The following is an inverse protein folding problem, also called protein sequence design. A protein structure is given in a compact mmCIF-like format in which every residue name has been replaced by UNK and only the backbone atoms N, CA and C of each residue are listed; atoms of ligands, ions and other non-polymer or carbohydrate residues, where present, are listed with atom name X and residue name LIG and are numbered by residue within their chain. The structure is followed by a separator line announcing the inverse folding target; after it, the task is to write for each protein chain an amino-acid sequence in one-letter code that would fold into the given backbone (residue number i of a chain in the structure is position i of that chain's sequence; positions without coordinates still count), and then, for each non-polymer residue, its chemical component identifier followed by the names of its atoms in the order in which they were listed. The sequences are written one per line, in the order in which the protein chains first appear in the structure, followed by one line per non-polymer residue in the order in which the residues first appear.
data_IF_079430985037
#
_entry.id   IF_079430985037
#
_cell.length_a   1.000
_cell.length_b   1.000
_cell.length_c   1.000
_cell.angle_alpha   90.00
_cell.angle_beta   90.00
_cell.angle_gamma   90.00
#
_symmetry.space_group_name_H-M   'P 1'
#
loop_
_entity.id
_entity.type
_entity.pdbx_description
1 polymer ?
#
# COMPACT_ATOMS: atom_id res chain seq x y z
N UNK A 1 20.48 25.60 10.33
CA UNK A 1 18.79 26.51 11.26
C UNK A 1 17.96 26.84 10.50
N UNK A 2 18.36 27.49 9.25
CA UNK A 2 16.99 28.31 8.51
C UNK A 2 16.11 27.08 8.17
N UNK A 3 16.50 26.01 7.27
CA UNK A 3 15.59 25.03 6.75
C UNK A 3 15.10 24.37 8.04
N UNK A 4 15.45 24.31 9.10
CA UNK A 4 14.86 23.79 10.28
C UNK A 4 14.09 24.80 10.84
N UNK A 5 13.93 25.71 10.60
CA UNK A 5 12.94 26.89 10.97
C UNK A 5 11.94 27.16 9.80
N UNK A 6 12.29 26.35 8.84
CA UNK A 6 11.24 26.65 6.93
C UNK A 6 10.45 25.30 7.73
N UNK A 7 11.09 24.50 8.23
CA UNK A 7 10.41 22.71 8.47
C UNK A 7 9.26 22.78 9.39
N UNK A 8 9.63 23.67 10.73
CA UNK A 8 8.79 24.11 11.50
C UNK A 8 7.41 25.20 11.14
N UNK A 9 7.89 25.50 10.07
CA UNK A 9 7.04 26.48 9.78
C UNK A 9 5.95 25.82 8.63
N UNK A 10 6.54 25.09 7.53
CA UNK A 10 6.00 24.12 6.95
C UNK A 10 4.99 22.95 7.33
N UNK A 11 5.45 22.32 8.34
CA UNK A 11 4.82 21.27 9.50
C UNK A 11 3.61 21.93 9.95
N UNK A 12 3.62 23.22 10.31
CA UNK A 12 2.83 24.02 10.82
C UNK A 12 1.63 24.99 10.37
N UNK A 13 1.72 25.17 8.73
CA UNK A 13 1.43 26.18 8.27
C UNK A 13 0.67 25.82 6.34
N UNK A 14 1.67 24.56 6.45
CA UNK A 14 1.67 24.08 5.28
C UNK A 14 1.96 24.48 3.97
N UNK A 15 2.84 25.40 4.26
CA UNK A 15 3.97 25.52 3.13
C UNK A 15 5.12 24.81 2.18
N UNK A 16 5.53 25.23 1.17
CA UNK A 16 6.59 24.40 0.83
C UNK A 16 7.54 24.06 1.53
N UNK A 17 8.06 22.71 1.80
CA UNK A 17 9.03 22.26 2.43
C UNK A 17 10.47 22.88 2.11
N UNK A 18 11.89 22.77 2.65
CA UNK A 18 12.62 23.04 1.97
C UNK A 18 13.31 21.84 1.21
N UNK A 19 14.33 22.53 0.50
CA UNK A 19 14.60 21.80 -0.16
C UNK A 19 16.08 20.84 0.43
N UNK A 20 15.85 19.52 1.47
CA UNK A 20 16.60 18.95 2.08
C UNK A 20 17.65 18.66 1.42
N UNK A 21 17.65 18.11 0.20
CA UNK A 21 18.37 17.06 -0.56
C UNK A 21 18.45 15.74 -0.36
N UNK A 22 18.60 14.33 -1.11
CA UNK A 22 19.13 13.36 -1.30
C UNK A 22 19.35 12.32 0.04
N UNK A 23 20.31 13.58 0.47
CA UNK A 23 20.81 12.77 1.97
C UNK A 23 19.61 12.71 2.92
N UNK A 24 18.81 13.43 2.92
CA UNK A 24 17.56 13.32 4.07
C UNK A 24 16.35 12.58 3.86
N UNK A 25 16.95 11.46 2.79
CA UNK A 25 15.75 10.62 2.67
C UNK A 25 17.42 9.19 2.94
N UNK A 26 16.61 8.08 3.61
CA UNK A 26 17.16 6.99 4.06
C UNK A 26 16.32 5.79 3.44
N UNK A 27 16.55 5.49 2.03
CA UNK A 27 15.64 4.59 1.27
C UNK A 27 15.64 2.81 2.34
N UNK A 28 14.73 2.52 2.48
CA UNK A 28 14.49 1.55 3.02
C UNK A 28 15.85 -0.01 2.76
N UNK A 29 16.26 -0.21 1.59
CA UNK A 29 17.05 -0.59 0.88
C UNK A 29 18.73 -0.43 1.58
N UNK A 30 18.79 0.74 1.47
CA UNK A 30 19.70 1.80 1.53
C UNK A 30 21.54 1.04 1.57
N UNK A 31 21.25 0.00 3.22
CA UNK A 31 22.49 -0.74 4.12
C UNK A 31 22.82 -0.93 3.19
N UNK A 32 21.71 -2.84 2.44
CA UNK A 32 21.77 -3.73 1.81
C UNK A 32 22.74 -3.05 0.41
N UNK A 33 22.21 -1.81 -0.32
CA UNK A 33 22.36 -1.35 -1.51
C UNK A 33 24.17 -0.45 -1.58
N UNK A 34 24.22 0.06 -0.75
CA UNK A 34 25.42 0.52 0.01
C UNK A 34 26.34 -1.13 0.28
N UNK A 35 26.46 -2.00 0.60
CA UNK A 35 27.38 -2.95 0.28
C UNK A 35 27.31 -3.64 2.14
N UNK A 36 26.42 -3.03 2.94
CA UNK A 36 26.21 -3.68 4.47
C UNK A 36 25.63 -4.87 4.32
N UNK A 37 25.88 -5.89 4.34
CA UNK A 37 25.29 -7.29 3.88
C UNK A 37 25.00 -7.84 5.31
N UNK A 38 25.07 -7.21 6.40
CA UNK A 38 24.69 -7.61 7.79
C UNK A 38 23.08 -7.36 7.88
N UNK A 39 22.72 -6.34 6.94
CA UNK A 39 21.00 -6.01 6.76
C UNK A 39 20.97 -6.84 5.65
N UNK A 40 20.04 -7.81 5.37
CA UNK A 40 19.47 -8.70 4.45
C UNK A 40 18.75 -7.54 3.64
N UNK A 41 18.86 -7.72 2.31
CA UNK A 41 17.91 -7.57 1.24
C UNK A 41 16.20 -7.04 1.60
N UNK A 42 15.57 -8.43 2.67
CA UNK A 42 14.73 -8.77 2.90
C UNK A 42 14.49 -9.75 3.65
N UNK A 43 14.14 -10.07 4.73
CA UNK A 43 13.35 -11.23 5.44
C UNK A 43 11.97 -11.24 5.76
N UNK A 44 12.27 -12.70 7.10
CA UNK A 44 10.72 -13.08 7.22
C UNK A 44 9.92 -12.07 8.55
N UNK A 45 8.51 -12.07 8.57
CA UNK A 45 7.71 -11.11 9.43
C UNK A 45 8.30 -12.14 10.76
N UNK A 46 8.64 -11.34 11.99
CA UNK A 46 8.00 -11.23 13.70
C UNK A 46 7.21 -11.10 14.00
N UNK A 47 6.59 -11.49 14.57
CA UNK A 47 5.13 -10.74 15.23
C UNK A 47 5.55 -8.92 15.95
N UNK A 48 7.03 -8.33 15.81
CA UNK A 48 6.86 -7.49 16.00
C UNK A 48 6.72 -6.68 14.68
N UNK A 49 6.85 -6.81 13.53
CA UNK A 49 6.96 -6.60 12.44
C UNK A 49 5.69 -6.17 12.08
N UNK A 50 4.48 -7.30 12.49
CA UNK A 50 3.20 -7.36 12.31
C UNK A 50 2.42 -6.47 13.37
N UNK A 51 2.90 -5.58 14.26
CA UNK A 51 2.73 -5.15 15.48
C UNK A 51 2.31 -3.49 15.20
N UNK A 52 1.06 -2.69 15.61
CA UNK A 52 1.05 -1.57 15.74
C UNK A 52 2.25 -0.38 16.13
N UNK A 53 2.70 0.27 15.42
CA UNK A 53 3.72 1.25 16.03
C UNK A 53 3.44 2.21 16.89
N UNK A 54 1.74 2.73 16.79
CA UNK A 54 1.44 3.89 17.14
C UNK A 54 2.18 4.43 17.74
N UNK A 55 2.91 5.65 17.07
CA UNK A 55 3.69 6.89 16.85
C UNK A 55 2.70 7.75 17.78
N UNK A 56 3.86 8.33 18.29
CA UNK A 56 2.82 9.82 19.37
C UNK A 56 2.83 10.88 18.27
N UNK A 57 3.16 11.04 17.14
CA UNK A 57 3.11 12.03 16.19
C UNK A 57 1.75 11.64 15.64
N UNK A 58 1.49 12.71 14.15
CA UNK A 58 0.76 12.52 13.19
C UNK A 58 1.49 11.95 12.32
N UNK A 59 0.10 10.59 12.54
CA UNK A 59 0.83 9.26 11.44
C UNK A 59 -0.77 8.75 11.19
N UNK A 60 -0.45 7.50 10.34
CA UNK A 60 -1.57 6.99 9.73
C UNK A 60 -1.02 5.74 9.47
N UNK A 61 -1.73 4.46 10.43
CA UNK A 61 -0.96 3.42 9.81
C UNK A 61 -2.78 2.68 9.34
N UNK A 62 -2.27 1.55 8.58
CA UNK A 62 -3.51 0.53 7.64
C UNK A 62 -3.12 -0.83 8.06
N UNK A 63 -3.98 -1.69 8.20
CA UNK A 63 -3.83 -3.04 7.77
C UNK A 63 -4.53 -3.11 6.46
N UNK A 64 -4.31 -3.73 5.30
CA UNK A 64 -5.31 -4.16 4.26
C UNK A 64 -5.05 -5.06 3.54
N UNK A 65 -6.07 -6.18 3.34
CA UNK A 65 -6.24 -7.28 3.19
C UNK A 65 -7.51 -7.36 1.81
N UNK A 66 -6.43 -7.25 0.59
CA UNK A 66 -6.65 -7.16 -0.55
C UNK A 66 -6.89 -8.95 -1.02
N UNK A 67 -8.31 -9.11 -1.70
CA UNK A 67 -9.36 -10.63 -2.14
C UNK A 67 -9.55 -10.61 -3.09
N UNK A 68 -9.14 -11.10 -3.91
CA UNK A 68 -9.83 -11.80 -5.34
C UNK A 68 -9.88 -12.98 -5.50
N UNK A 69 -11.40 -13.50 -6.48
CA UNK A 69 -11.68 -14.91 -6.57
C UNK A 69 -12.18 -14.78 -8.02
N UNK A 70 -12.96 -16.11 -8.36
CA UNK A 70 -13.50 -15.85 -9.97
C UNK A 70 -14.37 -14.98 -10.34
N UNK A 71 -14.97 -14.23 -9.52
CA UNK A 71 -16.20 -13.15 -9.77
C UNK A 71 -15.89 -12.04 -9.31
N UNK A 72 -15.65 -12.00 -8.07
CA UNK A 72 -14.92 -10.70 -7.26
C UNK A 72 -13.87 -10.41 -6.69
N UNK A 73 -13.78 -9.56 -6.50
CA UNK A 73 -12.32 -8.40 -5.76
C UNK A 73 -12.70 -6.94 -5.29
N UNK A 74 -11.96 -6.80 -4.27
CA UNK A 74 -11.83 -5.75 -3.10
C UNK A 74 -11.08 -6.33 -2.06
N UNK A 75 -11.12 -5.03 -0.98
CA UNK A 75 -10.36 -5.30 0.38
C UNK A 75 -11.45 -4.75 1.46
N UNK A 76 -10.57 -5.12 2.65
CA UNK A 76 -10.71 -4.80 3.65
C UNK A 76 -9.59 -4.53 4.39
N UNK A 77 -9.92 -2.73 5.53
CA UNK A 77 -9.20 -2.40 5.74
C UNK A 77 -9.25 -1.92 6.75
N UNK A 78 -8.43 -1.65 7.57
CA UNK A 78 -8.86 -0.86 9.09
C UNK A 78 -7.45 0.65 8.94
N UNK A 79 -8.20 1.69 9.28
CA UNK A 79 -7.06 2.74 9.37
C UNK A 79 -7.34 3.36 10.83
N UNK A 80 -6.41 3.30 11.18
CA UNK A 80 -5.76 3.72 12.73
C UNK A 80 -4.49 5.00 12.36
N UNK A 81 -5.37 5.75 12.71
CA UNK A 81 -4.52 7.33 12.76
C UNK A 81 -4.55 8.14 13.81
N UNK A 82 -3.50 8.71 13.80
CA UNK A 82 -2.76 9.62 15.28
C UNK A 82 -2.75 11.22 14.50
N UNK A 83 -3.60 12.24 15.35
CA UNK A 83 -3.52 13.42 14.90
C UNK A 83 -2.72 14.26 15.94
N UNK A 84 -1.60 14.51 15.83
CA UNK A 84 -1.23 15.61 16.39
C UNK A 84 -0.28 14.64 17.96
N UNK A 85 -0.59 13.65 17.93
CA UNK A 85 -0.02 12.59 19.10
C UNK A 85 -1.10 12.77 20.37
N UNK A 86 -2.37 13.30 20.19
CA UNK A 86 -3.54 13.59 21.32
C UNK A 86 -4.67 13.00 20.90
N UNK A 87 -5.09 12.84 19.73
CA UNK A 87 -6.28 12.46 18.81
C UNK A 87 -6.45 11.36 18.28
N UNK A 88 -6.79 9.89 18.36
CA UNK A 88 -6.45 9.20 17.85
C UNK A 88 -7.63 8.84 17.08
N UNK A 89 -8.17 8.34 15.87
CA UNK A 89 -8.91 7.77 15.19
C UNK A 89 -8.99 6.06 14.62
N UNK A 90 -10.13 5.91 14.30
CA UNK A 90 -10.03 4.57 13.55
C UNK A 90 -11.41 4.55 12.70
N UNK A 91 -11.31 3.55 11.25
CA UNK A 91 -12.02 3.67 10.67
C UNK A 91 -11.94 2.07 10.07
N UNK A 92 -13.30 1.59 9.39
CA UNK A 92 -13.15 0.26 8.89
C UNK A 92 -13.37 0.74 7.41
N UNK A 93 -12.96 0.32 6.45
CA UNK A 93 -13.30 0.34 4.74
C UNK A 93 -13.28 -1.00 4.14
N UNK A 94 -14.07 -0.87 3.38
CA UNK A 94 -14.42 -2.45 3.21
C UNK A 94 -15.06 -1.94 1.65
N UNK A 95 -14.73 -2.45 0.60
CA UNK A 95 -14.57 -2.31 -1.04
C UNK A 95 -14.45 -3.76 -1.73
N UNK A 96 -15.43 -4.16 -2.65
CA UNK A 96 -16.01 -4.61 -3.17
C UNK A 96 -16.78 -4.55 -4.58
N UNK A 97 -16.55 -5.52 -5.45
CA UNK A 97 -17.07 -5.28 -6.87
C UNK A 97 -16.63 -6.52 -7.56
N UNK A 98 -17.16 -6.72 -8.63
CA UNK A 98 -17.11 -7.64 -9.74
C UNK A 98 -15.83 -7.67 -10.94
N UNK A 99 -15.13 -8.42 -10.69
CA UNK A 99 -14.08 -8.54 -11.46
C UNK A 99 -14.20 -7.96 -13.25
N UNK A 100 -15.12 -8.41 -13.91
CA UNK A 100 -15.67 -7.65 -14.94
C UNK A 100 -16.57 -6.53 -15.10
N UNK A 101 -16.90 -5.79 -13.52
CA UNK A 101 -17.69 -4.40 -14.26
C UNK A 101 -17.00 -3.90 -12.77
N UNK A 102 -15.95 -3.37 -13.03
CA UNK A 102 -15.09 -2.94 -11.67
C UNK A 102 -15.32 -1.53 -11.23
N UNK A 103 -15.82 -0.96 -11.82
CA UNK A 103 -16.52 0.77 -11.73
C UNK A 103 -17.82 0.72 -10.99
N UNK A 104 -18.68 -0.37 -11.02
CA UNK A 104 -19.51 -0.76 -10.32
C UNK A 104 -19.54 -1.53 -8.90
N UNK A 105 -19.19 -0.98 -8.03
CA UNK A 105 -18.44 -1.33 -6.61
C UNK A 105 -19.33 -0.72 -5.35
N UNK A 106 -19.26 -1.40 -4.43
CA UNK A 106 -19.91 -1.64 -2.87
C UNK A 106 -18.56 -0.54 -2.35
N UNK A 107 -18.64 0.81 -1.47
CA UNK A 107 -17.63 0.86 -0.82
C UNK A 107 -18.23 1.63 0.59
N UNK A 108 -17.68 1.35 2.02
CA UNK A 108 -18.17 1.74 2.71
C UNK A 108 -17.25 2.21 3.65
N UNK A 109 -17.06 3.42 4.71
CA UNK A 109 -16.05 3.66 5.37
C UNK A 109 -17.02 3.98 7.02
N UNK A 110 -16.21 3.19 7.78
CA UNK A 110 -17.27 3.66 8.68
C UNK A 110 -16.38 3.67 9.75
N UNK A 111 -16.75 4.88 10.99
CA UNK A 111 -15.85 5.27 11.94
C UNK A 111 -16.11 4.15 13.42
N UNK A 112 -14.72 3.60 13.76
CA UNK A 112 -14.80 2.84 14.59
C UNK A 112 -14.47 3.39 15.96
N UNK A 113 -15.58 3.13 17.18
CA UNK A 113 -15.51 3.57 18.59
C UNK A 113 -14.87 2.61 19.56
N UNK A 114 -14.62 3.13 20.68
CA UNK A 114 -14.31 1.72 21.81
C UNK A 114 -12.96 0.90 20.93
N UNK A 115 -12.03 1.37 20.52
CA UNK A 115 -10.98 0.84 19.70
C UNK A 115 -10.06 0.42 20.32
N UNK A 116 -9.54 -0.81 20.24
CA UNK A 116 -8.10 -1.17 21.21
C UNK A 116 -7.36 -2.36 20.21
N UNK A 117 -5.62 -1.96 20.42
CA UNK A 117 -4.76 -3.25 19.73
C UNK A 117 -4.16 -3.87 21.23
N UNK A 118 -4.53 -5.02 20.88
CA UNK A 118 -3.86 -5.99 22.04
C UNK A 118 -2.94 -6.74 21.51
N UNK A 119 -2.03 -7.30 22.15
CA UNK A 119 -0.78 -8.39 21.66
C UNK A 119 0.05 -7.61 20.44
N UNK A 120 -0.26 -6.09 20.30
CA UNK A 120 0.69 -5.50 18.95
C UNK A 120 -0.08 -5.83 17.92
N UNK A 121 -1.45 -6.73 17.75
CA UNK A 121 -1.46 -7.20 16.18
C UNK A 121 -2.71 -7.24 16.27
N UNK A 122 -3.56 -7.15 17.18
CA UNK A 122 -4.52 -7.42 17.36
C UNK A 122 -6.07 -6.00 17.36
N UNK A 123 -6.50 -6.14 16.49
CA UNK A 123 -7.39 -4.96 16.44
C UNK A 123 -8.95 -5.22 17.05
N UNK A 124 -9.43 -4.53 17.41
CA UNK A 124 -10.97 -4.73 17.99
C UNK A 124 -11.26 -3.18 18.11
N UNK A 125 -12.83 -2.99 17.50
CA UNK A 125 -13.62 -1.65 17.98
C UNK A 125 -14.85 -2.80 18.46
N UNK A 126 -16.11 -1.76 18.45
CA UNK A 126 -17.46 -2.32 18.51
C UNK A 126 -17.65 -2.86 17.19
N UNK A 127 -18.25 -3.99 17.23
CA UNK A 127 -19.05 -4.50 15.72
C UNK A 127 -17.66 -4.72 15.02
N UNK A 128 -16.19 -4.52 15.28
CA UNK A 128 -14.88 -4.83 14.68
C UNK A 128 -14.28 -5.81 15.08
N UNK A 129 -13.62 -7.01 14.80
CA UNK A 129 -12.35 -7.21 15.20
C UNK A 129 -11.27 -7.89 13.84
N UNK A 130 -10.03 -7.95 14.21
CA UNK A 130 -8.98 -8.68 13.06
C UNK A 130 -7.72 -8.96 14.11
N UNK A 131 -7.56 -10.50 14.42
CA UNK A 131 -7.03 -10.78 14.76
C UNK A 131 -6.30 -11.66 13.89
N UNK A 132 -4.53 -11.56 14.71
CA UNK A 132 -3.44 -12.66 14.18
C UNK A 132 -3.23 -13.94 15.04
N UNK A 133 -3.59 -15.11 14.40
CA UNK A 133 -2.88 -16.25 15.20
C UNK A 133 -1.62 -16.43 16.16
N UNK A 134 -1.55 -17.35 17.12
CA UNK A 134 0.35 -17.34 17.49
C UNK A 134 1.23 -17.69 17.05
N UNK A 135 0.58 -18.29 15.85
CA UNK A 135 1.75 -19.21 14.55
C UNK A 135 1.86 -18.00 13.56
N UNK A 136 1.18 -16.88 13.55
CA UNK A 136 1.92 -15.49 12.86
C UNK A 136 1.40 -15.97 10.79
N UNK A 137 0.16 -16.98 10.90
CA UNK A 137 -0.21 -16.95 9.43
C UNK A 137 -1.38 -17.46 9.38
N UNK A 138 -2.24 -16.70 9.61
CA UNK A 138 -4.09 -16.38 9.71
C UNK A 138 -4.46 -15.22 10.31
N UNK A 139 -5.13 -14.75 9.79
CA UNK A 139 -5.98 -13.42 10.31
C UNK A 139 -7.24 -13.84 9.95
N UNK A 140 -7.99 -13.44 11.48
CA UNK A 140 -9.85 -13.65 11.45
C UNK A 140 -9.89 -12.03 11.57
N UNK A 141 -10.96 -11.43 10.45
CA UNK A 141 -11.67 -10.66 9.91
C UNK A 141 -13.27 -10.66 10.32
N UNK A 142 -13.56 -9.68 11.45
CA UNK A 142 -14.87 -9.34 11.71
C UNK A 142 -15.34 -8.42 11.47
N UNK A 143 -16.32 -8.09 10.51
CA UNK A 143 -17.04 -6.29 10.79
C UNK A 143 -18.41 -7.00 10.80
N UNK A 144 -19.28 -6.18 11.45
CA UNK A 144 -20.86 -6.10 11.44
C UNK A 144 -21.40 -4.71 11.64
N UNK A 145 -20.29 -3.37 11.42
CA UNK A 145 -20.49 -2.11 12.04
C UNK A 145 -21.09 -1.61 11.08
N UNK A 146 -21.50 -1.97 9.34
CA UNK A 146 -21.92 -1.30 8.18
C UNK A 146 -23.68 -2.24 8.46
N UNK A 147 -24.38 -1.69 8.39
CA UNK A 147 -25.63 -2.54 8.06
C UNK A 147 -25.63 -2.88 6.55
N UNK A 148 -24.88 -2.40 5.46
CA UNK A 148 -24.74 -2.36 4.24
C UNK A 148 -23.48 -3.73 3.52
N UNK A 149 -22.36 -4.16 4.73
CA UNK A 149 -22.08 -5.01 4.77
C UNK A 149 -21.55 -5.58 6.25
N UNK A 150 -21.92 -6.99 5.84
CA UNK A 150 -21.68 -7.88 7.17
C UNK A 150 -20.16 -8.51 6.39
N UNK A 151 -19.08 -8.45 7.04
CA UNK A 151 -18.02 -9.30 6.61
C UNK A 151 -17.21 -10.38 7.78
N UNK A 152 -17.10 -11.26 7.31
CA UNK A 152 -16.51 -12.42 8.27
C UNK A 152 -15.12 -13.01 6.64
N UNK A 153 -13.69 -13.06 7.18
CA UNK A 153 -13.13 -13.67 6.56
C UNK A 153 -12.03 -14.16 7.11
N UNK A 154 -11.31 -15.23 6.90
CA UNK A 154 -10.14 -15.69 7.06
C UNK A 154 -9.03 -15.46 5.81
N UNK A 155 -7.71 -14.93 6.68
CA UNK A 155 -7.07 -14.91 5.53
C UNK A 155 -5.62 -15.47 5.83
N UNK A 156 -4.99 -16.20 4.96
CA UNK A 156 -4.04 -17.51 5.76
C UNK A 156 -2.82 -17.16 4.54
N UNK A 157 -1.54 -16.92 5.28
CA UNK A 157 -0.57 -16.85 4.34
C UNK A 157 -0.56 -18.29 3.93
N UNK A 158 0.48 -17.76 2.65
CA UNK A 158 1.01 -18.91 1.64
C UNK A 158 2.08 -18.97 1.46
N UNK A 159 2.94 -18.04 2.01
CA UNK A 159 4.19 -17.58 1.25
C UNK A 159 5.22 -17.17 2.50
N UNK A 160 6.36 -17.07 2.52
CA UNK A 160 6.81 -16.10 3.08
C UNK A 160 6.77 -14.49 3.51
N UNK A 161 6.53 -14.28 4.70
CA UNK A 161 6.22 -12.72 4.90
C UNK A 161 7.16 -11.88 4.67
N UNK A 162 7.28 -10.53 4.14
CA UNK A 162 8.26 -9.89 3.69
C UNK A 162 8.62 -8.46 4.18
N UNK A 163 9.62 -8.13 4.77
CA UNK A 163 10.27 -7.12 5.10
C UNK A 163 11.02 -6.62 4.74
N UNK A 164 11.38 -5.73 3.81
CA UNK A 164 12.68 -5.19 3.28
C UNK A 164 13.86 -4.23 4.22
N UNK A 165 15.26 -4.78 4.06
CA UNK A 165 16.24 -3.95 4.90
C UNK A 165 15.92 -4.12 6.34
N UNK A 166 16.22 -3.51 7.60
CA UNK A 166 16.04 -3.90 8.70
C UNK A 166 14.80 -4.13 9.21
N UNK A 167 13.74 -3.68 8.76
CA UNK A 167 11.96 -3.32 9.28
C UNK A 167 11.20 -3.16 8.63
N UNK A 168 11.60 -2.63 7.51
CA UNK A 168 10.13 -2.20 5.96
C UNK A 168 10.27 -0.65 5.95
N UNK A 169 11.60 0.10 7.05
CA UNK A 169 11.29 1.46 6.83
C UNK A 169 12.35 2.51 6.33
N UNK A 170 11.89 3.56 5.46
CA UNK A 170 12.09 4.47 4.95
C UNK A 170 12.36 5.63 5.93
N UNK A 171 12.79 6.43 5.61
CA UNK A 171 13.23 7.58 7.27
C UNK A 171 13.42 8.71 6.26
N UNK A 172 12.73 9.89 6.85
CA UNK A 172 13.08 11.32 6.14
C UNK A 172 13.77 11.99 7.60
N UNK A 173 14.97 12.51 7.27
CA UNK A 173 15.68 13.15 7.82
C UNK A 173 17.49 13.68 7.89
N UNK A 174 18.06 14.62 8.30
CA UNK A 174 19.30 14.60 8.26
C UNK A 174 20.35 13.91 9.56
N UNK A 175 19.29 13.23 10.52
CA UNK A 175 19.41 11.87 11.43
C UNK A 175 18.72 10.66 11.58
N UNK A 176 19.30 9.83 10.87
CA UNK A 176 18.19 8.46 11.29
C UNK A 176 17.85 8.11 12.27
N UNK A 177 18.62 8.58 13.65
CA UNK A 177 18.10 7.76 14.93
C UNK A 177 17.06 9.20 15.52
N UNK A 178 17.12 9.98 14.88
CA UNK A 178 15.79 10.73 14.99
C UNK A 178 15.48 11.92 13.71
N UNK A 179 14.76 10.69 12.87
CA UNK A 179 13.77 10.69 11.89
C UNK A 179 12.40 12.42 12.21
N UNK A 180 12.39 12.99 11.45
CA UNK A 180 10.64 13.81 11.43
C UNK A 180 10.23 12.85 10.25
N UNK A 181 9.81 11.80 9.66
CA UNK A 181 9.09 11.35 9.12
C UNK A 181 9.86 10.22 8.77
N UNK A 182 8.74 9.34 8.44
CA UNK A 182 9.02 7.53 8.34
C UNK A 182 8.02 7.23 6.87
N UNK A 183 8.22 6.15 6.18
CA UNK A 183 7.37 5.45 5.86
C UNK A 183 7.89 3.82 6.07
N UNK A 184 6.77 3.34 6.25
CA UNK A 184 7.13 1.50 6.13
C UNK A 184 5.58 0.56 5.50
N UNK A 185 6.63 -0.33 4.54
CA UNK A 185 5.27 -1.34 4.34
C UNK A 185 6.39 -2.72 5.32
N UNK A 186 5.28 -3.81 5.17
CA UNK A 186 5.39 -4.78 5.37
C UNK A 186 4.66 -5.32 4.79
N UNK A 187 4.94 -7.09 4.07
CA UNK A 187 3.63 -7.75 2.88
C UNK A 187 3.53 -9.33 3.73
N UNK A 188 2.45 -9.71 3.43
CA UNK A 188 1.89 -11.20 3.07
C UNK A 188 1.77 -11.07 1.58
N UNK A 189 2.89 -11.50 0.64
CA UNK A 189 2.61 -11.55 -0.87
C UNK A 189 1.43 -12.19 -1.39
N UNK A 190 1.15 -13.50 -0.76
CA UNK A 190 0.84 -14.45 -1.63
C UNK A 190 -0.08 -15.38 -0.02
N UNK A 191 -1.07 -15.07 -0.11
CA UNK A 191 -2.10 -15.43 1.10
C UNK A 191 -3.36 -16.34 -0.18
N UNK A 192 -4.32 -17.08 0.91
CA UNK A 192 -5.42 -17.49 0.22
C UNK A 192 -6.64 -16.92 1.80
N UNK A 193 -7.81 -16.56 0.80
CA UNK A 193 -8.68 -15.73 1.61
C UNK A 193 -10.27 -17.10 1.64
N UNK A 194 -10.78 -17.26 2.71
CA UNK A 194 -12.33 -17.36 2.50
C UNK A 194 -13.04 -17.10 3.78
N UNK A 195 -14.43 -16.98 3.18
CA UNK A 195 -15.29 -16.30 3.99
C UNK A 195 -16.81 -16.20 3.33
N UNK A 196 -17.34 -15.11 4.43
CA UNK A 196 -18.48 -14.58 3.38
C UNK A 196 -18.68 -13.16 3.94
N UNK A 197 -19.13 -12.67 2.94
CA UNK A 197 -19.69 -11.09 3.05
C UNK A 197 -21.53 -11.09 2.31
N UNK A 198 -22.45 -10.82 3.98
CA UNK A 198 -23.61 -10.26 3.66
C UNK A 198 -23.95 -9.12 3.48
N UNK A 199 -24.58 -8.56 1.99
CA UNK A 199 -24.89 -7.82 1.58
C UNK A 199 -26.51 -7.10 2.15
N UNK A 200 -26.59 -5.77 2.01
CA UNK A 200 -27.98 -5.18 2.46
C UNK A 200 -29.24 -5.80 2.29
N UNK A 201 -29.04 -6.46 0.51
CA UNK A 201 -30.50 -6.75 0.15
C UNK A 201 -30.62 -7.97 0.46
N UNK A 202 -29.63 -8.34 1.09
CA UNK A 202 -29.58 -10.41 1.39
C UNK A 202 -29.19 -11.16 0.75
N UNK A 203 -28.25 -10.42 -0.05
CA UNK A 203 -27.24 -11.65 -1.08
C UNK A 203 -26.11 -11.84 -0.27
N UNK A 204 -25.26 -13.25 -0.27
CA UNK A 204 -24.49 -13.56 0.61
C UNK A 204 -23.21 -14.00 -0.38
N UNK A 205 -22.01 -13.21 -0.60
CA UNK A 205 -20.83 -13.70 -1.22
C UNK A 205 -20.58 -14.69 -0.40
N UNK A 206 -19.88 -15.99 -1.00
CA UNK A 206 -18.81 -16.53 -0.47
C UNK A 206 -17.37 -16.67 -1.40
N UNK A 207 -16.78 -16.67 -0.58
CA UNK A 207 -15.12 -16.39 -1.36
C UNK A 207 -14.56 -17.84 -0.51
N UNK A 208 -14.70 -18.62 -1.32
CA UNK A 208 -13.92 -19.99 -1.35
C UNK A 208 -12.37 -20.42 -2.31
N UNK A 209 -11.36 -20.38 -1.37
CA UNK A 209 -9.90 -20.62 -2.42
C UNK A 209 -9.35 -19.39 -3.03
N UNK A 210 -10.27 -18.16 -2.53
CA UNK A 210 -9.75 -17.11 -2.90
C UNK A 210 -8.17 -16.85 -2.75
N UNK A 211 -7.42 -16.02 -3.59
CA UNK A 211 -6.11 -15.45 -3.33
C UNK A 211 -6.29 -14.14 -2.78
N UNK A 212 -5.16 -13.30 -1.69
CA UNK A 212 -4.69 -12.20 -1.10
C UNK A 212 -3.75 -11.79 -0.90
N UNK A 213 -3.35 -10.43 -1.03
CA UNK A 213 -2.37 -9.99 -0.36
C UNK A 213 -2.71 -8.74 0.30
N UNK A 214 -2.14 -9.21 1.61
CA UNK A 214 -1.76 -8.25 2.80
C UNK A 214 -0.51 -7.17 3.49
N UNK A 215 -1.07 -6.44 3.28
CA UNK A 215 -0.33 -4.91 3.43
C UNK A 215 0.12 -4.67 4.49
N UNK A 216 0.44 -4.08 6.20
CA UNK A 216 0.75 -3.29 6.75
C UNK A 216 1.50 -2.09 6.26
N UNK A 217 1.27 -0.75 6.36
CA UNK A 217 1.64 0.39 5.83
C UNK A 217 1.72 1.36 7.44
N UNK A 218 2.28 2.21 7.95
CA UNK A 218 2.60 3.42 8.48
C UNK A 218 3.21 4.25 7.40
N UNK A 219 2.42 5.45 7.78
CA UNK A 219 2.75 7.05 7.29
C UNK A 219 3.09 7.98 8.55
N UNK A 220 4.29 8.02 8.80
CA UNK A 220 4.72 8.87 9.91
C UNK A 220 4.55 10.50 9.57
N UNK A 221 3.80 10.85 8.56
CA UNK A 221 4.28 12.00 8.43
C UNK A 221 3.11 12.52 7.37
N UNK A 222 2.50 14.27 6.66
CA UNK A 222 1.26 14.57 5.82
C UNK A 222 1.74 13.72 4.49
N UNK A 223 1.41 13.51 3.71
CA UNK A 223 0.86 12.64 2.14
C UNK A 223 1.97 13.70 1.30
N UNK A 224 1.81 14.57 1.53
CA UNK A 224 2.78 15.81 0.34
C UNK A 224 4.09 16.04 1.06
N UNK A 225 4.60 15.47 2.17
CA UNK A 225 5.71 15.95 2.68
C UNK A 225 6.59 14.27 2.04
N UNK A 226 5.86 13.32 2.28
CA UNK A 226 6.23 11.74 2.06
C UNK A 226 6.35 11.64 0.41
N UNK A 227 6.10 12.04 -0.24
CA UNK A 227 5.58 11.61 -1.75
C UNK A 227 4.80 12.65 -2.43
N UNK A 228 5.45 12.44 -3.82
CA UNK A 228 4.53 13.51 -4.98
C UNK A 228 3.95 12.33 -5.76
N UNK A 229 4.53 11.22 -5.83
CA UNK A 229 3.63 10.08 -6.68
C UNK A 229 3.71 8.62 -5.90
N UNK A 230 2.73 8.06 -6.48
CA UNK A 230 3.00 6.32 -5.80
C UNK A 230 2.85 5.24 -6.86
N UNK A 231 2.78 4.01 -6.91
CA UNK A 231 3.09 3.04 -8.06
C UNK A 231 2.84 1.53 -7.43
N UNK A 232 1.40 1.34 -7.05
CA UNK A 232 1.19 -0.43 -6.40
C UNK A 232 1.08 -1.16 -7.54
N UNK A 233 1.51 -2.08 -7.43
CA UNK A 233 1.05 -3.38 -8.22
C UNK A 233 0.86 -4.99 -7.26
N UNK A 234 -0.05 -5.27 -7.58
CA UNK A 234 -0.26 -6.67 -6.55
C UNK A 234 -1.16 -7.46 -7.81
N UNK A 235 0.06 -8.10 -8.31
CA UNK A 235 -0.44 -9.05 -9.24
C UNK A 235 -0.50 -10.79 -9.10
N UNK A 236 -1.71 -11.60 -9.58
CA UNK A 236 -1.97 -12.78 -8.72
C UNK A 236 -2.62 -13.33 -10.04
N UNK A 237 -1.68 -14.57 -9.89
CA UNK A 237 -2.15 -15.65 -11.31
C UNK A 237 -2.12 -16.73 -10.23
N UNK A 238 -2.77 -17.43 -11.01
CA UNK A 238 -2.33 -19.26 -10.15
C UNK A 238 -1.21 -19.43 -10.27
N UNK A 239 0.28 -19.29 -10.79
CA UNK A 239 1.67 -20.06 -11.04
C UNK A 239 2.20 -18.83 -9.98
N UNK A 240 1.56 -17.32 -9.83
CA UNK A 240 3.25 -16.52 -9.64
C UNK A 240 2.36 -15.29 -8.78
N UNK A 241 2.87 -14.41 -7.79
CA UNK A 241 1.94 -13.18 -7.13
C UNK A 241 3.50 -12.58 -7.76
N UNK A 242 3.05 -11.22 -8.07
CA UNK A 242 4.16 -9.85 -7.86
C UNK A 242 3.73 -8.84 -6.88
N UNK A 243 4.44 -8.22 -5.91
CA UNK A 243 4.02 -7.46 -5.34
C UNK A 243 4.80 -6.45 -5.29
N UNK A 244 4.24 -4.98 -6.10
CA UNK A 244 5.50 -3.47 -5.93
C UNK A 244 5.04 -2.57 -5.23
N UNK A 245 5.93 -1.99 -4.65
CA UNK A 245 5.61 -0.42 -3.59
C UNK A 245 6.49 0.54 -4.09
N UNK A 246 6.09 1.36 -4.98
CA UNK A 246 6.77 2.67 -5.27
C UNK A 246 6.60 3.70 -5.00
N UNK A 247 7.07 4.74 -4.11
CA UNK A 247 6.97 5.93 -4.54
C UNK A 247 8.01 7.09 -4.99
N UNK A 248 7.70 8.28 -5.35
CA UNK A 248 8.85 9.03 -5.58
C UNK A 248 8.38 10.30 -4.76
N UNK A 249 9.51 10.34 -4.19
CA UNK A 249 9.74 11.78 -2.75
C UNK A 249 9.26 13.35 -3.75
N UNK A 250 8.67 14.56 -3.02
CA UNK A 250 8.88 15.87 -3.59
C UNK A 250 10.07 16.15 -3.74
N UNK A 251 10.35 17.14 -4.60
CA UNK A 251 11.45 18.64 -4.74
C UNK A 251 12.45 18.36 -3.44
N UNK A 252 11.78 18.21 -2.24
CA UNK A 252 12.49 18.26 -0.77
C UNK A 252 13.27 17.56 -0.74
N UNK A 253 13.24 16.41 -1.26
CA UNK A 253 14.26 14.86 -1.29
C UNK A 253 14.94 14.51 -3.06
N UNK A 254 15.12 15.45 -3.31
CA UNK A 254 15.40 15.49 -4.91
C UNK A 254 14.59 13.93 -6.02
N UNK A 255 13.21 14.31 -5.67
CA UNK A 255 12.94 13.44 -6.44
C UNK A 255 13.19 11.97 -6.42
N UNK A 256 13.49 11.60 -5.24
CA UNK A 256 14.37 10.19 -4.62
C UNK A 256 12.80 8.95 -4.95
N UNK A 257 13.24 7.85 -5.83
CA UNK A 257 12.63 6.70 -6.16
C UNK A 257 12.59 5.83 -5.22
N UNK A 258 11.67 5.53 -4.45
CA UNK A 258 11.68 4.50 -3.43
C UNK A 258 11.19 3.11 -3.83
N UNK A 259 11.62 2.05 -3.99
CA UNK A 259 10.71 1.00 -4.74
C UNK A 259 11.21 -0.31 -4.30
N UNK A 260 10.63 -0.80 -3.56
CA UNK A 260 10.44 -2.28 -3.04
C UNK A 260 9.31 -3.43 -4.10
N UNK A 261 9.61 -4.66 -4.49
CA UNK A 261 9.07 -5.75 -4.79
C UNK A 261 9.86 -7.33 -4.89
N UNK A 262 8.61 -7.82 -4.96
CA UNK A 262 8.70 -9.47 -4.53
C UNK A 262 7.74 -10.14 -5.57
N UNK A 263 9.10 -11.13 -6.10
CA UNK A 263 8.31 -12.23 -6.91
C UNK A 263 8.05 -13.95 -5.97
N UNK A 264 7.02 -14.54 -6.25
CA UNK A 264 6.39 -15.46 -5.75
C UNK A 264 5.83 -16.63 -6.63
N UNK A 265 6.63 -18.18 -6.24
CA UNK A 265 5.72 -18.79 -7.13
C UNK A 265 4.77 -19.82 -6.29
N UNK A 266 3.97 -20.17 -7.18
CA UNK A 266 2.76 -21.05 -6.61
C UNK A 266 2.73 -21.97 -5.49
N UNK A 267 4.11 -22.29 -4.91
CA UNK A 267 4.38 -23.38 -3.77
C UNK A 267 4.60 -22.22 -2.98
N UNK A 268 4.58 -21.24 -2.80
CA UNK A 268 5.20 -20.17 -1.59
C UNK A 268 6.04 -19.59 -1.41
N UNK A 269 7.27 -20.00 -2.31
CA UNK A 269 8.37 -19.68 -2.56
C UNK A 269 8.65 -18.45 -2.66
N UNK A 270 9.59 -17.36 -2.53
CA UNK A 270 10.38 -16.32 -2.96
C UNK A 270 11.58 -16.71 -3.80
N UNK A 271 11.03 -16.17 -5.10
CA UNK A 271 11.98 -16.22 -6.36
C UNK A 271 12.97 -15.63 -5.84
N UNK A 272 12.86 -14.19 -6.28
CA UNK A 272 13.61 -12.77 -5.17
C UNK A 272 12.74 -11.60 -4.72
N UNK A 273 13.61 -10.76 -4.15
CA UNK A 273 12.54 -9.75 -3.68
C UNK A 273 13.86 -8.45 -4.43
N UNK A 274 13.63 -6.99 -4.50
CA UNK A 274 14.32 -6.41 -5.59
C UNK A 274 13.97 -5.05 -5.21
N UNK A 275 15.33 -4.14 -4.71
CA UNK A 275 14.26 -2.98 -4.65
C UNK A 275 14.94 -1.85 -5.64
N UNK A 276 15.81 -2.21 -6.68
CA UNK A 276 16.02 -1.84 -8.20
C UNK A 276 15.06 -2.48 -8.95
N UNK A 277 14.12 -2.06 -9.05
CA UNK A 277 13.10 -2.16 -9.68
C UNK A 277 12.60 -0.78 -10.75
N UNK A 278 11.60 -1.06 -11.74
CA UNK A 278 11.51 0.30 -12.80
C UNK A 278 9.93 0.25 -12.92
N UNK A 279 9.58 0.86 -12.82
CA UNK A 279 7.66 1.45 -13.15
C UNK A 279 7.65 2.09 -14.52
N UNK A 280 7.39 1.86 -15.97
CA UNK A 280 7.30 2.41 -16.81
C UNK A 280 6.00 3.38 -17.54
N UNK A 281 5.85 4.34 -17.59
CA UNK A 281 3.87 4.86 -18.41
C UNK A 281 4.30 4.77 -20.02
N UNK A 282 3.92 3.35 -20.40
CA UNK A 282 4.57 3.58 -21.33
C UNK A 282 3.12 4.39 -22.36
N UNK A 283 1.85 4.42 -22.14
CA UNK A 283 0.98 5.48 -22.59
C UNK A 283 0.48 6.28 -21.55
N UNK A 284 -0.67 7.54 -22.43
CA UNK A 284 -0.92 8.09 -21.04
C UNK A 284 -2.42 8.68 -21.39
N UNK A 285 -3.44 8.76 -20.34
CA UNK A 285 -4.62 9.34 -20.95
C UNK A 285 -5.00 10.24 -19.91
N UNK A 286 -5.61 11.65 -20.72
CA UNK A 286 -5.59 12.91 -19.55
C UNK A 286 -7.06 12.46 -19.13
N UNK A 287 -7.28 12.79 -17.63
CA UNK A 287 -8.27 12.62 -16.96
C UNK A 287 -8.90 14.36 -17.08
N UNK A 288 -10.12 14.54 -17.68
CA UNK A 288 -10.12 15.76 -17.87
C UNK A 288 -10.29 16.87 -16.56
N UNK A 289 -11.25 15.68 -15.36
CA UNK A 289 -11.24 16.41 -14.37
C UNK A 289 -10.63 16.41 -13.31
N UNK A 290 -9.46 15.98 -13.35
CA UNK A 290 -8.47 16.31 -12.13
C UNK A 290 -7.22 16.49 -12.66
N UNK A 291 -7.34 16.49 -14.02
CA UNK A 291 -5.70 17.29 -14.98
C UNK A 291 -4.48 16.29 -15.42
N UNK A 292 -4.88 15.30 -14.14
CA UNK A 292 -3.83 14.37 -14.22
C UNK A 292 -3.88 13.52 -15.29
N UNK A 293 -2.34 13.48 -15.98
CA UNK A 293 -1.83 12.33 -17.11
C UNK A 293 -1.86 10.96 -16.56
N UNK A 294 -3.05 10.33 -16.63
CA UNK A 294 -2.69 8.96 -16.24
C UNK A 294 -2.76 8.19 -16.92
N UNK A 295 -2.17 6.92 -16.24
CA UNK A 295 -0.94 5.59 -17.20
C UNK A 295 -2.47 4.95 -17.75
N UNK A 296 -2.24 4.78 -19.15
CA UNK A 296 -3.03 3.67 -19.95
C UNK A 296 -2.60 2.69 -20.34
N UNK A 297 -1.44 2.72 -20.27
CA UNK A 297 -0.42 1.42 -20.53
C UNK A 297 0.63 1.32 -19.84
N UNK A 298 1.01 0.41 -18.84
CA UNK A 298 2.17 0.23 -17.60
C UNK A 298 3.17 -0.84 -18.31
N UNK A 299 4.42 -0.91 -17.49
CA UNK A 299 5.14 -1.69 -17.31
C UNK A 299 5.72 -1.78 -16.23
N UNK A 300 5.71 -3.13 -15.41
CA UNK A 300 6.31 -2.90 -14.56
C UNK A 300 7.85 -4.16 -14.43
N UNK A 301 9.02 -3.49 -13.96
CA UNK A 301 10.10 -4.61 -14.07
C UNK A 301 10.71 -4.67 -12.90
N UNK A 302 10.55 -6.14 -12.24
CA UNK A 302 11.75 -6.25 -10.69
C UNK A 302 12.97 -7.33 -11.57
N UNK A 303 13.73 -6.91 -10.95
CA UNK A 303 15.14 -7.65 -11.40
C UNK A 303 16.16 -7.87 -10.50
N UNK A 304 17.26 -9.00 -10.15
CA UNK A 304 17.97 -9.34 -9.22
C UNK A 304 19.45 -9.89 -10.03
N UNK A 305 19.49 -9.28 -11.00
CA UNK A 305 20.64 -9.58 -11.65
C UNK A 305 20.70 -11.05 -12.74
N UNK A 306 20.19 -11.65 -12.02
CA UNK A 306 19.95 -12.77 -13.20
C UNK A 306 18.24 -13.46 -13.57
N UNK A 307 17.42 -13.28 -12.59
CA UNK A 307 16.56 -13.01 -13.22
C UNK A 307 15.36 -11.95 -13.29
N UNK A 308 14.83 -12.17 -14.13
CA UNK A 308 13.91 -10.64 -14.50
C UNK A 308 12.50 -10.96 -14.70
N UNK A 309 11.44 -10.15 -14.03
CA UNK A 309 10.27 -10.09 -14.43
C UNK A 309 9.54 -9.01 -14.83
N UNK A 310 8.62 -8.98 -15.22
CA UNK A 310 8.09 -7.88 -15.98
C UNK A 310 6.48 -8.42 -15.94
N UNK A 311 5.30 -7.37 -16.03
CA UNK A 311 4.52 -7.28 -15.38
C UNK A 311 3.36 -5.90 -16.80
N UNK A 312 3.15 -5.99 -17.50
CA UNK A 312 2.63 -5.13 -18.48
C UNK A 312 1.28 -5.50 -19.21
N UNK A 313 0.95 -3.97 -19.15
CA UNK A 313 -0.29 -4.35 -19.86
C UNK A 313 -1.15 -2.89 -19.98
N UNK A 314 -2.30 -3.26 -20.80
CA UNK A 314 -3.48 -1.66 -20.83
C UNK A 314 -3.58 -1.78 -19.42
N UNK A 315 -4.45 -0.11 -19.04
CA UNK A 315 -5.33 -0.04 -17.94
C UNK A 315 -7.04 0.20 -18.61
N UNK A 316 -7.26 -0.32 -19.13
CA UNK A 316 -8.80 -0.25 -19.29
C UNK A 316 -9.71 -0.46 -18.70
N UNK A 317 -9.59 -0.70 -17.94
CA UNK A 317 -10.34 -0.77 -16.18
C UNK A 317 -10.39 -0.67 -14.68
N UNK A 318 -10.47 0.96 -15.09
CA UNK A 318 -10.75 1.54 -14.07
C UNK A 318 -11.52 1.05 -12.98
N UNK A 319 -11.16 0.47 -11.52
CA UNK A 319 -12.46 0.35 -10.65
C UNK A 319 -12.72 1.72 -10.03
N UNK A 320 -11.58 2.41 -10.06
CA UNK A 320 -11.94 3.95 -8.59
C UNK A 320 -11.16 5.05 -9.53
N UNK A 321 -11.63 6.15 -9.31
CA UNK A 321 -10.66 7.37 -8.62
C UNK A 321 -10.82 7.47 -7.39
N UNK A 322 -10.19 8.11 -6.79
CA UNK A 322 -10.53 8.87 -5.33
C UNK A 322 -10.19 9.96 -5.79
N UNK A 323 -11.21 10.86 -5.00
CA UNK A 323 -10.37 12.42 -4.71
C UNK A 323 -10.01 12.36 -3.03
N UNK A 324 -8.95 12.14 -3.16
CA UNK A 324 -8.25 12.20 -1.35
C UNK A 324 -8.58 13.51 -0.75
N UNK A 325 -9.12 14.95 -1.73
CA UNK A 325 -9.18 15.73 -0.71
C UNK A 325 -11.01 15.61 -0.35
N UNK A 326 -11.56 14.62 -1.48
CA UNK A 326 -13.39 14.77 -1.22
C UNK A 326 -13.61 13.77 0.53
N UNK A 327 -12.36 12.75 0.45
CA UNK A 327 -12.28 11.83 1.58
C UNK A 327 -12.01 12.44 2.85
N UNK A 328 -11.19 13.72 2.95
CA UNK A 328 -11.00 14.15 3.99
C UNK A 328 -11.99 15.01 5.01
N UNK A 329 -12.32 14.78 6.14
CA UNK A 329 -13.11 15.44 6.97
C UNK A 329 -12.88 16.95 6.99
N UNK A 330 -14.07 17.52 7.06
CA UNK A 330 -13.69 19.12 6.90
C UNK A 330 -12.55 20.22 7.93
N UNK A 331 -12.56 19.41 9.31
CA UNK A 331 -11.08 20.03 10.64
C UNK A 331 -10.33 19.99 9.98
N UNK A 332 -10.15 18.73 8.78
CA UNK A 332 -8.41 18.37 8.68
C UNK A 332 -8.24 19.19 7.01
N UNK A 333 -9.60 19.72 6.54
CA UNK A 333 -9.01 20.41 5.28
C UNK A 333 -8.22 22.02 5.53
N UNK A 334 -8.52 22.32 6.69
CA UNK A 334 -7.94 23.65 6.76
C UNK A 334 -6.61 23.49 7.26
N UNK A 335 -5.91 22.04 7.93
CA UNK A 335 -4.51 22.04 7.68
C UNK A 335 -3.94 21.65 6.38
N UNK A 336 -4.43 21.34 5.37
CA UNK A 336 -3.78 21.18 3.76
C UNK A 336 -4.26 21.43 3.02
N UNK A 337 -5.38 22.97 3.08
CA UNK A 337 -5.46 23.97 2.07
C UNK A 337 -4.17 24.76 1.67
N UNK A 338 -2.88 24.89 2.55
CA UNK A 338 -2.41 25.32 2.22
C UNK A 338 -1.02 25.11 1.19
N UNK A 339 -1.61 23.85 0.42
CA UNK A 339 -0.29 23.38 -1.18
C UNK A 339 -1.13 23.75 -2.22
N UNK A 340 -0.08 24.45 -2.63
CA UNK A 340 -0.30 24.89 -4.15
C UNK A 340 -0.96 24.31 -5.14
N UNK A 341 -2.26 24.10 -5.63
CA UNK A 341 -2.39 23.84 -7.14
C UNK A 341 -2.44 22.66 -7.60
N UNK A 342 -2.34 21.63 -6.50
CA UNK A 342 -2.68 20.01 -7.55
C UNK A 342 -3.05 19.67 -6.57
N UNK A 343 -4.53 19.02 -7.06
CA UNK A 343 -5.70 18.06 -6.29
C UNK A 343 -4.56 16.46 -6.02
N UNK A 344 -4.95 15.80 -4.76
CA UNK A 344 -4.06 14.91 -4.63
C UNK A 344 -5.39 13.19 -5.45
N UNK A 345 -5.20 12.56 -5.88
CA UNK A 345 -5.74 11.37 -6.67
C UNK A 345 -4.98 10.55 -6.71
N UNK A 346 -5.79 8.85 -6.47
CA UNK A 346 -5.42 7.72 -6.32
C UNK A 346 -6.43 7.20 -7.73
N UNK A 347 -5.70 6.64 -8.55
CA UNK A 347 -6.72 5.62 -9.60
C UNK A 347 -6.42 4.41 -9.44
N UNK A 348 -7.72 3.17 -8.88
CA UNK A 348 -7.13 2.04 -8.83
C UNK A 348 -7.66 1.31 -10.00
N UNK A 349 -6.76 0.44 -10.94
CA UNK A 349 -7.04 -0.33 -11.85
C UNK A 349 -7.29 -1.96 -11.55
N UNK A 350 -8.13 -2.64 -12.43
CA UNK A 350 -8.16 -3.68 -11.66
C UNK A 350 -8.52 -4.66 -13.53
N UNK A 351 -7.20 -4.67 -13.83
CA UNK A 351 -7.17 -5.48 -15.31
C UNK A 351 -5.97 -6.49 -15.04
N UNK A 352 -6.35 -7.55 -15.96
CA UNK A 352 -5.22 -8.75 -16.60
C UNK A 352 -4.38 -7.81 -17.36
N UNK A 353 -2.76 -8.32 -16.78
CA UNK A 353 -1.72 -7.83 -17.32
C UNK A 353 -0.76 -9.12 -17.21
N UNK A 354 -0.60 -9.37 -18.64
CA UNK A 354 0.85 -10.07 -18.70
C UNK A 354 2.26 -10.00 -18.14
N UNK A 355 2.66 -11.29 -17.78
CA UNK A 355 4.01 -11.70 -16.57
C UNK A 355 4.82 -12.33 -17.56
N UNK A 356 5.64 -11.89 -17.71
CA UNK A 356 7.22 -13.12 -18.60
C UNK A 356 8.24 -12.84 -17.18
N UNK A 357 8.30 -14.05 -17.11
CA UNK A 357 9.89 -14.56 -16.03
C UNK A 357 10.97 -14.38 -16.99
N UNK A 358 11.93 -13.99 -16.99
CA UNK A 358 13.26 -14.45 -17.88
C UNK A 358 14.50 -14.94 -16.76
N UNK A 359 14.88 -16.40 -17.38
CA UNK A 359 16.21 -16.23 -16.41
C UNK A 359 17.06 -16.29 -17.51
N UNK A 360 18.51 -15.32 -17.38
CA UNK A 360 19.30 -14.78 -17.77
C UNK A 360 19.35 -14.49 -19.39
N UNK A 361 18.88 -13.36 -19.48
CA UNK A 361 17.68 -12.68 -20.49
C UNK A 361 16.85 -13.94 -21.11
N UNK A 362 16.59 -15.12 -21.18
CA UNK A 362 15.62 -15.84 -21.64
C UNK A 362 14.50 -15.80 -20.93
N UNK A 363 13.60 -15.84 -22.15
CA UNK A 363 11.98 -16.16 -21.19
C UNK A 363 11.85 -17.48 -21.23
N UNK A 364 11.27 -17.50 -19.47
CA UNK A 364 10.84 -19.09 -18.94
C UNK A 364 9.38 -19.23 -19.13
N UNK A 365 8.57 -18.01 -18.64
CA UNK A 365 7.76 -18.35 -18.56
C UNK A 365 6.57 -16.83 -19.14
N UNK A 366 6.11 -17.19 -19.83
CA UNK A 366 4.30 -16.05 -20.40
C UNK A 366 3.27 -16.39 -19.68
N UNK A 367 2.37 -15.82 -18.73
CA UNK A 367 1.15 -16.13 -18.10
C UNK A 367 0.23 -14.60 -18.22
N UNK A 368 -1.15 -14.54 -18.29
CA UNK A 368 -1.38 -13.82 -18.10
C UNK A 368 -2.54 -13.86 -15.89
N UNK A 369 -2.23 -12.94 -15.56
CA UNK A 369 -2.80 -12.52 -14.23
C UNK A 369 -3.53 -11.72 -14.13
N UNK A 370 -4.46 -11.58 -12.99
CA UNK A 370 -5.22 -10.49 -12.24
C UNK A 370 -4.56 -9.48 -11.85
N UNK A 371 -4.82 -8.18 -11.89
CA UNK A 371 -3.83 -6.87 -11.50
C UNK A 371 -4.69 -5.92 -10.41
N UNK A 372 -4.66 -5.43 -9.21
CA UNK A 372 -5.04 -4.21 -8.68
C UNK A 372 -3.76 -3.59 -8.52
N UNK A 373 -3.59 -2.47 -9.66
CA UNK A 373 -2.72 -1.39 -9.53
C UNK A 373 -2.89 -0.13 -9.37
N UNK A 374 -1.95 0.55 -8.24
CA UNK A 374 -2.43 1.80 -7.87
C UNK A 374 -1.63 2.91 -8.67
N UNK A 375 -2.27 3.63 -9.43
CA UNK A 375 -1.64 5.37 -9.51
C UNK A 375 -1.76 6.07 -8.85
N UNK A 376 -0.83 6.52 -7.89
CA UNK A 376 -1.04 7.51 -6.97
C UNK A 376 -0.43 9.23 -7.19
N UNK A 377 -1.11 10.29 -7.39
CA UNK A 377 -0.69 11.62 -7.57
C UNK A 377 -1.29 12.46 -6.58
N UNK A 378 0.06 13.05 -6.08
CA UNK A 378 -0.19 14.34 -5.03
C UNK A 378 -0.14 15.25 -5.33
N UNK A 379 1.49 15.75 -5.52
CA UNK A 379 1.84 17.39 -6.29
C UNK A 379 2.68 16.88 -7.91
N UNK A 380 2.56 18.05 -8.38
CA UNK A 380 3.85 17.93 -9.01
C UNK A 380 4.68 18.36 -9.34
N UNK A 381 5.36 18.51 -8.07
CA UNK A 381 6.43 19.21 -7.46
C UNK A 381 7.30 18.11 -7.01
#
# INVERSE_FOLDING_TARGET
MWKLVQSGLSVVAGTQEPEYGPESIHPVCSAYLNGDKSIPLYSDLTRKDLSYQVPNHTSVETQTFYFIDDVYSGFAQVIHSNIIGLHTTAQFTFKLFKKITPDDYLWTSTKLDNFKIENGTDFYADGVSIVLNPELNEYNIKSEICSDNIVNLTVKRLSQGIKFGKDGTTYYGTDVENPWGSMRHVFWPRCSVEGTIKLKDGETITLQNGSTMYVMALQGMKPHHAAKSWNFLNYQSENYSVVLMEFTTPKSYNTTIVSVGVVIDKDGKVLFGSCDNQVETLETKKDEESGWLVPSNIKFTLNNGTQKVEVVGKLDKLSERVDVMAEIPQFVKNIVSGVAGTKPYIYQFSNELEFKLYDNDKLQVEETGYTYNEATFITES
#
